data_IF_765948788613
#
_entry.id   IF_765948788613
#
_cell.length_a   1.000
_cell.length_b   1.000
_cell.length_c   1.000
_cell.angle_alpha   90.00
_cell.angle_beta   90.00
_cell.angle_gamma   90.00
#
_symmetry.space_group_name_H-M   'P 1'
#
loop_
_entity.id
_entity.type
_entity.pdbx_description
1 polymer ?
#
# COMPACT_ATOMS: atom_id res chain seq x y z
N UNK A 1 -18.90 -0.99 -9.67
CA UNK A 1 -17.71 -1.54 -9.40
C UNK A 1 -16.48 -0.13 -9.13
N UNK A 2 -15.62 -0.42 -8.04
CA UNK A 2 -14.33 0.24 -7.92
C UNK A 2 -12.85 0.14 -8.93
N UNK A 3 -12.89 1.54 -9.49
CA UNK A 3 -11.87 0.92 -10.75
C UNK A 3 -10.20 1.26 -9.93
N UNK A 4 -8.90 0.97 -10.13
CA UNK A 4 -7.70 1.11 -9.36
C UNK A 4 -7.94 2.71 -9.43
N UNK A 5 -7.97 3.76 -10.94
CA UNK A 5 -7.64 5.06 -11.01
C UNK A 5 -8.87 5.70 -10.13
N UNK A 6 -9.76 4.97 -9.18
CA UNK A 6 -10.98 5.81 -8.47
C UNK A 6 -10.45 5.37 -7.18
N UNK A 7 -10.13 4.39 -6.74
CA UNK A 7 -9.48 3.60 -5.68
C UNK A 7 -8.44 5.10 -4.96
N UNK A 8 -7.24 5.15 -6.07
CA UNK A 8 -6.21 5.66 -5.65
C UNK A 8 -6.62 7.31 -5.74
N UNK A 9 -7.89 7.57 -6.19
CA UNK A 9 -8.09 8.80 -6.21
C UNK A 9 -8.83 9.65 -5.00
N UNK A 10 -9.37 8.59 -4.72
CA UNK A 10 -10.10 8.04 -3.33
C UNK A 10 -9.07 8.44 -2.21
N UNK A 11 -7.92 7.69 -2.06
CA UNK A 11 -6.73 7.10 -1.25
C UNK A 11 -5.90 8.58 -0.75
N UNK A 12 -5.56 9.21 -1.96
CA UNK A 12 -4.81 10.54 -1.66
C UNK A 12 -6.05 12.04 -1.76
N UNK A 13 -7.10 11.76 -2.18
CA UNK A 13 -8.46 12.55 -1.65
C UNK A 13 -9.20 12.76 0.28
N UNK A 14 -8.70 11.49 0.73
CA UNK A 14 -8.97 11.76 1.87
C UNK A 14 -8.07 12.61 2.98
N UNK A 15 -6.90 13.80 2.23
CA UNK A 15 -6.37 14.81 2.56
C UNK A 15 -7.02 16.08 2.82
N UNK A 16 -8.41 15.67 2.69
CA UNK A 16 -8.90 17.07 2.27
C UNK A 16 -10.10 17.17 3.56
N UNK A 17 -10.37 16.35 4.63
CA UNK A 17 -11.25 16.55 5.35
C UNK A 17 -10.28 16.98 6.50
N UNK A 18 -10.61 18.08 7.51
CA UNK A 18 -9.50 18.10 8.43
C UNK A 18 -9.78 17.62 9.79
N UNK A 19 -9.17 16.88 10.22
CA UNK A 19 -9.10 16.00 11.75
C UNK A 19 -10.13 14.75 11.69
N UNK A 20 -10.46 15.25 11.27
CA UNK A 20 -12.66 14.20 11.41
C UNK A 20 -12.26 12.94 10.41
N UNK A 21 -11.70 13.02 8.99
CA UNK A 21 -11.72 12.42 7.57
C UNK A 21 -10.83 11.04 7.89
N UNK A 22 -9.71 11.47 7.92
CA UNK A 22 -8.85 10.81 8.89
C UNK A 22 -8.85 9.99 9.81
N UNK A 23 -9.53 10.27 10.70
CA UNK A 23 -9.72 9.44 12.14
C UNK A 23 -11.25 8.42 11.35
N UNK A 24 -12.36 8.76 10.96
CA UNK A 24 -13.14 7.99 10.41
C UNK A 24 -12.63 6.85 9.23
N UNK A 25 -11.80 6.63 8.74
CA UNK A 25 -11.40 5.75 7.68
C UNK A 25 -10.36 5.09 8.51
N UNK A 26 -9.61 5.80 9.18
CA UNK A 26 -8.77 4.99 10.55
C UNK A 26 -9.24 3.76 11.87
N UNK A 27 -10.40 4.72 11.97
CA UNK A 27 -11.36 3.97 12.82
C UNK A 27 -11.73 2.65 12.05
N UNK A 28 -12.58 3.17 11.39
CA UNK A 28 -13.18 1.64 10.65
C UNK A 28 -12.57 0.42 10.02
N UNK A 29 -11.09 0.87 9.58
CA UNK A 29 -9.99 0.39 8.95
C UNK A 29 -9.62 -0.67 10.41
N UNK A 30 -9.47 -0.07 11.85
CA UNK A 30 -8.58 -0.36 12.82
C UNK A 30 -9.85 -1.66 12.98
N UNK A 31 -11.64 -1.20 12.95
CA UNK A 31 -12.02 -1.89 13.95
C UNK A 31 -12.50 -3.02 13.30
N UNK A 32 -12.24 -3.35 11.56
CA UNK A 32 -12.49 -4.35 11.01
C UNK A 32 -11.51 -5.29 10.74
N UNK A 33 -9.79 -4.55 11.09
CA UNK A 33 -8.67 -5.36 11.17
C UNK A 33 -8.71 -6.23 12.42
N UNK A 34 -9.16 -5.22 13.96
CA UNK A 34 -9.67 -5.93 14.83
C UNK A 34 -10.45 -7.27 15.03
N UNK A 35 -10.96 -7.07 14.37
CA UNK A 35 -12.31 -8.36 14.46
C UNK A 35 -11.50 -9.05 13.68
N UNK A 36 -10.86 -8.74 12.60
CA UNK A 36 -10.21 -10.39 11.81
C UNK A 36 -9.12 -10.50 12.44
N UNK A 37 -8.61 -10.11 13.45
CA UNK A 37 -7.16 -10.73 14.13
C UNK A 37 -8.41 -11.27 15.48
N UNK A 38 -9.36 -11.20 15.94
CA UNK A 38 -10.24 -11.52 16.94
C UNK A 38 -10.61 -12.96 16.44
N UNK A 39 -11.06 -12.78 15.20
CA UNK A 39 -11.58 -14.57 14.60
C UNK A 39 -10.32 -15.38 14.55
N UNK A 40 -9.11 -14.78 14.36
CA UNK A 40 -8.51 -16.34 14.12
C UNK A 40 -7.61 -16.97 15.24
N UNK A 41 -8.01 -15.85 16.90
CA UNK A 41 -7.41 -16.45 18.14
C UNK A 41 -8.64 -17.49 18.60
N UNK A 42 -10.18 -17.04 18.14
CA UNK A 42 -10.92 -17.46 18.52
C UNK A 42 -11.11 -19.49 17.98
N UNK A 43 -10.46 -19.99 17.24
CA UNK A 43 -10.20 -21.42 16.40
C UNK A 43 -9.76 -22.63 17.23
N UNK A 44 -9.23 -22.15 18.81
CA UNK A 44 -8.68 -23.47 19.51
C UNK A 44 -9.65 -23.31 20.66
N UNK A 45 -10.40 -24.28 20.67
CA UNK A 45 -11.32 -24.85 21.49
C UNK A 45 -10.54 -26.45 22.03
N UNK A 46 -10.41 -26.63 23.07
CA UNK A 46 -9.40 -27.59 23.39
C UNK A 46 -8.80 -27.43 24.94
N UNK A 47 -9.67 -27.44 26.01
CA UNK A 47 -9.42 -27.90 26.82
C UNK A 47 -8.46 -28.23 27.81
N UNK A 48 -8.07 -27.28 28.70
CA UNK A 48 -8.61 -27.44 30.46
C UNK A 48 -8.10 -26.57 31.49
N UNK A 49 -7.88 -26.36 32.64
CA UNK A 49 -7.39 -25.31 33.53
C UNK A 49 -6.52 -25.88 34.34
N UNK A 50 -5.76 -25.34 34.68
CA UNK A 50 -4.40 -25.68 36.16
C UNK A 50 -4.28 -24.42 36.58
N UNK A 51 -4.62 -23.92 37.82
CA UNK A 51 -4.45 -22.60 38.95
C UNK A 51 -2.76 -22.54 39.31
N UNK A 52 -2.31 -21.57 38.65
CA UNK A 52 -0.69 -21.21 39.31
C UNK A 52 -0.44 -19.66 39.46
N UNK A 53 -0.74 -18.73 39.75
CA UNK A 53 -0.84 -17.41 39.76
C UNK A 53 0.88 -16.90 39.91
N UNK A 54 1.14 -16.95 38.66
CA UNK A 54 2.37 -16.47 38.58
C UNK A 54 2.40 -14.78 38.13
N UNK A 55 2.82 -13.77 39.67
CA UNK A 55 2.72 -12.72 39.47
C UNK A 55 3.40 -12.28 37.88
N UNK A 56 2.66 -11.78 36.52
CA UNK A 56 3.42 -11.07 35.44
C UNK A 56 3.17 -9.98 35.53
N UNK A 57 4.48 -9.15 35.17
CA UNK A 57 4.21 -7.83 34.87
C UNK A 57 3.27 -7.53 34.18
N UNK A 58 2.81 -6.48 33.78
CA UNK A 58 1.52 -6.32 32.50
C UNK A 58 2.36 -6.46 31.34
N UNK A 59 1.66 -6.91 30.62
CA UNK A 59 3.07 -7.24 28.96
C UNK A 59 2.62 -5.96 28.48
N UNK A 60 3.54 -5.29 28.49
CA UNK A 60 4.03 -3.71 27.73
C UNK A 60 3.21 -4.40 26.42
N UNK A 61 1.90 -4.08 25.77
CA UNK A 61 1.26 -4.90 24.60
C UNK A 61 2.01 -3.89 23.54
N UNK A 62 2.99 -5.06 22.65
CA UNK A 62 3.56 -4.75 21.45
C UNK A 62 2.59 -4.17 20.83
N UNK A 63 2.31 -3.02 20.33
CA UNK A 63 1.28 -2.69 19.64
C UNK A 63 1.20 -3.64 18.28
N UNK A 64 0.00 -4.23 17.73
CA UNK A 64 0.15 -5.31 17.34
C UNK A 64 0.30 -4.46 15.95
N UNK A 65 1.42 -5.45 15.09
CA UNK A 65 1.64 -4.12 13.75
C UNK A 65 0.55 -5.18 12.55
N UNK A 66 0.07 -4.78 11.84
CA UNK A 66 -0.58 -5.00 11.05
C UNK A 66 -0.44 -5.18 9.72
N UNK A 67 -0.40 -5.92 9.21
CA UNK A 67 0.17 -5.55 7.16
C UNK A 67 -1.14 -5.90 6.32
N UNK A 68 -1.76 -4.73 6.12
CA UNK A 68 -2.52 -4.85 4.69
C UNK A 68 -2.40 -4.52 3.65
N UNK A 69 -2.57 -6.00 3.21
CA UNK A 69 -2.37 -5.80 1.27
C UNK A 69 -3.19 -5.86 0.28
N UNK A 70 -2.87 -4.84 -0.53
CA UNK A 70 -4.44 -4.42 -1.36
C UNK A 70 -3.67 -5.25 -2.51
N UNK A 71 -4.65 -6.12 -3.36
CA UNK A 71 -4.21 -6.62 -4.65
C UNK A 71 -5.20 -5.92 -5.98
N UNK A 72 -4.57 -5.49 -6.68
CA UNK A 72 -5.21 -4.65 -7.61
C UNK A 72 -5.24 -5.54 -9.14
N UNK A 73 -6.64 -6.11 -9.35
CA UNK A 73 -6.19 -6.43 -10.56
C UNK A 73 -5.93 -6.29 -11.89
N UNK A 74 -5.26 -6.45 -13.10
CA UNK A 74 -5.17 -6.14 -14.14
C UNK A 74 -3.03 -5.41 -14.02
N UNK A 75 -3.14 -5.13 -14.81
CA UNK A 75 -1.63 -5.07 -15.53
C UNK A 75 -1.50 -3.62 -14.78
N UNK A 76 -0.12 -3.30 -14.29
CA UNK A 76 0.17 -1.99 -13.63
C UNK A 76 1.36 -1.85 -14.80
N UNK A 77 1.60 -0.58 -15.25
CA UNK A 77 2.92 -0.13 -15.46
C UNK A 77 3.57 0.56 -14.65
N UNK A 78 4.68 -0.06 -14.25
CA UNK A 78 5.60 0.58 -13.18
C UNK A 78 6.25 1.51 -13.09
N UNK A 79 7.06 1.55 -14.66
CA UNK A 79 7.38 3.05 -15.22
C UNK A 79 6.76 4.00 -15.58
N UNK A 80 5.62 4.22 -15.78
CA UNK A 80 4.71 5.26 -15.53
C UNK A 80 3.81 4.93 -14.35
N UNK A 81 4.24 4.39 -13.31
CA UNK A 81 3.81 4.76 -11.80
C UNK A 81 4.66 5.69 -11.08
N UNK A 82 5.93 5.35 -11.20
CA UNK A 82 6.88 5.78 -10.31
C UNK A 82 8.32 6.21 -11.93
N UNK A 83 7.77 7.11 -12.14
CA UNK A 83 8.55 7.55 -13.10
C UNK A 83 10.22 8.21 -13.13
N UNK A 84 11.36 7.73 -13.46
CA UNK A 84 12.44 7.91 -13.53
C UNK A 84 13.11 9.24 -14.87
N UNK A 85 13.76 9.80 -13.76
CA UNK A 85 14.16 11.08 -14.83
C UNK A 85 14.93 10.73 -16.00
N UNK A 86 15.66 9.74 -15.92
CA UNK A 86 16.53 8.75 -16.93
C UNK A 86 16.01 9.10 -18.20
N UNK A 87 17.24 9.70 -18.67
CA UNK A 87 16.46 9.92 -20.33
C UNK A 87 16.36 8.61 -20.86
N UNK A 88 16.50 7.17 -20.54
CA UNK A 88 16.22 5.81 -21.26
C UNK A 88 15.38 5.42 -21.29
N UNK A 89 14.20 5.96 -20.22
CA UNK A 89 12.53 6.01 -20.16
C UNK A 89 12.31 6.31 -21.20
N UNK A 90 12.37 7.71 -21.85
CA UNK A 90 11.99 8.19 -22.69
C UNK A 90 12.26 7.39 -24.01
N UNK A 91 13.54 7.42 -24.39
CA UNK A 91 14.07 6.61 -25.51
C UNK A 91 13.71 5.36 -25.23
N UNK A 92 13.32 4.40 -24.43
CA UNK A 92 12.68 3.00 -24.52
C UNK A 92 11.52 3.60 -24.72
N UNK A 93 10.45 4.43 -24.38
CA UNK A 93 8.91 4.32 -24.30
C UNK A 93 8.60 5.49 -24.97
N UNK A 94 9.04 5.28 -26.47
CA UNK A 94 8.68 6.92 -27.17
C UNK A 94 6.87 6.45 -27.14
N UNK A 95 6.42 5.71 -27.04
CA UNK A 95 4.68 5.66 -27.52
C UNK A 95 4.07 5.92 -25.82
N UNK A 96 4.68 5.71 -24.99
CA UNK A 96 4.15 5.32 -23.78
C UNK A 96 4.45 6.35 -23.16
N UNK A 97 5.69 7.34 -22.81
CA UNK A 97 6.27 8.10 -22.27
C UNK A 97 5.71 8.98 -21.90
N UNK A 98 5.45 9.73 -21.13
CA UNK A 98 4.34 10.76 -19.78
C UNK A 98 5.35 12.04 -20.58
N UNK A 99 4.39 12.95 -21.37
CA UNK A 99 4.96 14.18 -21.14
C UNK A 99 5.61 14.93 -19.78
N UNK A 100 6.57 15.74 -19.97
CA UNK A 100 7.32 16.15 -18.83
C UNK A 100 6.60 16.99 -18.00
N UNK A 101 5.60 18.20 -18.73
CA UNK A 101 4.42 19.14 -18.36
C UNK A 101 3.82 18.18 -17.52
N UNK A 102 3.12 17.16 -17.41
CA UNK A 102 2.15 16.42 -16.97
C UNK A 102 2.80 15.43 -15.90
N UNK A 103 3.66 15.17 -16.06
CA UNK A 103 4.58 15.12 -14.40
C UNK A 103 3.93 15.46 -13.11
N UNK A 104 3.96 14.52 -11.87
CA UNK A 104 3.54 15.18 -10.90
C UNK A 104 5.02 15.53 -9.74
N UNK A 105 5.68 16.19 -9.65
CA UNK A 105 6.63 16.50 -9.11
C UNK A 105 6.95 15.82 -7.49
N UNK A 106 7.85 14.95 -7.01
CA UNK A 106 7.71 14.53 -5.73
C UNK A 106 9.08 14.76 -4.73
N UNK A 107 9.22 15.07 -3.76
CA UNK A 107 10.60 15.00 -2.71
C UNK A 107 11.08 13.63 -3.06
N UNK A 108 11.50 13.56 -3.89
CA UNK A 108 12.15 11.79 -4.17
C UNK A 108 13.38 12.51 -5.85
N UNK A 109 14.30 11.86 -4.91
CA UNK A 109 15.65 12.70 -6.24
C UNK A 109 15.10 12.02 -7.54
N UNK A 110 15.14 12.36 -8.39
CA UNK A 110 15.30 11.51 -9.76
C UNK A 110 13.95 10.72 -10.52
N UNK A 111 13.00 11.07 -9.44
CA UNK A 111 11.61 10.60 -9.54
C UNK A 111 10.35 11.54 -9.87
N UNK A 112 9.59 10.92 -10.56
CA UNK A 112 7.95 11.84 -10.82
C UNK A 112 7.08 11.14 -10.62
N UNK A 113 5.74 11.23 -10.57
CA UNK A 113 4.38 10.41 -9.90
C UNK A 113 3.22 10.11 -11.54
N UNK A 114 2.74 9.61 -12.06
CA UNK A 114 2.17 9.64 -12.51
C UNK A 114 1.20 10.85 -12.45
N UNK A 115 0.45 11.47 -13.54
CA UNK A 115 -1.00 12.48 -13.62
C UNK A 115 -1.81 12.02 -12.52
N UNK A 116 -2.54 10.88 -13.27
CA UNK A 116 -3.59 10.46 -11.95
C UNK A 116 -2.98 9.51 -10.79
N UNK A 117 -2.02 9.96 -9.80
CA UNK A 117 -1.16 9.44 -8.83
C UNK A 117 -0.71 11.09 -8.09
N UNK A 118 -1.54 12.10 -8.77
CA UNK A 118 -1.25 13.63 -8.04
C UNK A 118 -1.90 13.43 -6.56
N UNK A 119 -3.05 12.92 -6.54
CA UNK A 119 -3.68 13.17 -4.91
C UNK A 119 -2.23 12.49 -3.81
N UNK A 120 -1.53 11.25 -4.59
CA UNK A 120 -0.70 10.73 -3.19
C UNK A 120 0.68 11.58 -3.11
N UNK A 121 0.80 12.44 -4.23
CA UNK A 121 2.10 13.62 -4.08
C UNK A 121 2.43 14.21 -2.79
N UNK A 122 1.27 14.52 -2.13
CA UNK A 122 1.36 15.31 -0.43
C UNK A 122 1.40 14.68 0.70
N UNK A 123 1.39 12.97 0.25
CA UNK A 123 1.20 11.77 1.55
C UNK A 123 2.98 11.76 0.97
N UNK A 124 3.51 11.61 -0.18
CA UNK A 124 4.62 11.34 -0.24
C UNK A 124 5.77 12.19 0.13
N UNK A 125 5.56 13.39 -0.21
CA UNK A 125 6.43 14.92 0.51
C UNK A 125 6.35 15.10 2.40
N UNK A 126 4.99 14.44 2.29
CA UNK A 126 5.28 13.99 4.04
C UNK A 126 5.89 12.64 4.41
N UNK A 127 6.27 12.14 3.76
CA UNK A 127 7.00 10.68 4.37
C UNK A 127 6.38 9.50 4.68
N UNK A 128 4.95 9.95 4.42
CA UNK A 128 3.89 8.70 4.42
C UNK A 128 3.89 7.62 3.68
N UNK A 129 4.13 8.11 2.50
CA UNK A 129 4.62 7.18 1.30
C UNK A 129 6.01 7.19 0.75
N UNK A 130 5.96 5.75 0.55
CA UNK A 130 7.44 5.46 -0.46
C UNK A 130 6.99 4.27 -1.49
N UNK A 131 8.34 4.34 -1.92
CA UNK A 131 8.35 3.29 -3.39
C UNK A 131 9.18 2.55 -3.12
N UNK A 132 9.43 1.09 -3.51
CA UNK A 132 10.66 0.58 -3.61
C UNK A 132 10.59 -0.47 -5.04
N UNK A 133 11.58 0.44 -6.33
CA UNK A 133 12.32 0.12 -7.23
C UNK A 133 13.03 -1.38 -7.15
N UNK A 134 12.55 -2.48 -8.41
CA UNK A 134 13.51 -3.21 -8.29
C UNK A 134 12.81 -4.82 -7.69
N UNK A 135 11.72 -4.89 -7.14
CA UNK A 135 11.11 -5.92 -6.81
C UNK A 135 10.80 -6.73 -7.75
N UNK A 136 11.71 -8.16 -7.89
CA UNK A 136 10.75 -9.10 -8.81
C UNK A 136 10.98 -10.36 -8.54
N UNK A 137 10.63 -11.57 -8.96
CA UNK A 137 10.89 -13.21 -8.83
C UNK A 137 12.36 -12.95 -9.23
N UNK A 138 12.97 -13.95 -8.67
CA UNK A 138 14.56 -14.67 -9.71
C UNK A 138 13.80 -15.46 -10.54
N UNK A 139 12.93 -16.37 -10.78
CA UNK A 139 12.46 -16.64 -12.22
C UNK A 139 11.36 -15.88 -12.65
N UNK A 140 11.54 -15.12 -13.21
CA UNK A 140 10.44 -14.24 -14.09
C UNK A 140 9.53 -14.90 -15.16
N UNK A 141 8.22 -15.31 -14.82
CA UNK A 141 7.22 -15.95 -15.70
C UNK A 141 6.54 -14.82 -16.57
N UNK A 142 6.29 -14.89 -17.98
CA UNK A 142 5.42 -13.88 -18.45
C UNK A 142 4.01 -14.36 -18.20
N UNK A 143 3.44 -15.51 -17.82
CA UNK A 143 2.12 -15.84 -17.35
C UNK A 143 1.59 -15.24 -16.69
N UNK A 144 0.60 -14.65 -16.28
CA UNK A 144 -0.22 -13.80 -14.88
C UNK A 144 -0.58 -14.88 -14.06
N UNK A 145 -0.99 -16.11 -14.62
CA UNK A 145 -1.16 -17.23 -13.93
C UNK A 145 -0.54 -18.29 -13.12
N UNK A 146 0.52 -18.56 -14.14
CA UNK A 146 1.91 -18.92 -13.62
C UNK A 146 2.90 -18.31 -12.43
N UNK A 147 2.59 -16.95 -12.90
CA UNK A 147 3.55 -16.05 -11.94
C UNK A 147 2.60 -16.18 -10.28
N UNK A 148 1.30 -15.99 -10.35
CA UNK A 148 0.81 -16.33 -9.41
C UNK A 148 0.87 -17.42 -8.36
N UNK A 149 1.07 -18.71 -9.33
CA UNK A 149 0.86 -19.99 -8.74
C UNK A 149 2.42 -20.42 -8.00
N UNK A 150 3.25 -19.67 -8.14
CA UNK A 150 4.77 -20.01 -7.77
C UNK A 150 5.30 -19.04 -6.72
#
# INVERSE_FOLDING_TARGET
MLSRRKFIGIAGGVGAAGVAGTAAWSTLLRDHVDQAVDQRDGAADGTQPDTTPSTTAPPTASAKRVLVVLQLSGGNDGLNTLIPSDPRYRDARHALAIPEADLVAINAAGYSLHPSLAPLAPLWNQGTVTAYEGIGMKDQSRSHFKAMDT
#
